data_IF_351899341392
#
_entry.id   IF_351899341392
#
_cell.length_a   1.000
_cell.length_b   1.000
_cell.length_c   1.000
_cell.angle_alpha   90.00
_cell.angle_beta   90.00
_cell.angle_gamma   90.00
#
_symmetry.space_group_name_H-M   'P 1'
#
loop_
_entity.id
_entity.type
_entity.pdbx_description
1 polymer ?
#
# COMPACT_ATOMS: atom_id res chain seq x y z
N UNK A 1 -5.62 9.01 -15.34
CA UNK A 1 -4.57 8.16 -15.84
C UNK A 1 -3.54 8.61 -17.17
N UNK A 2 -1.89 9.03 -16.86
CA UNK A 2 -1.35 9.80 -17.45
C UNK A 2 -0.92 8.81 -18.93
N UNK A 3 -0.19 9.32 -19.90
CA UNK A 3 0.37 8.32 -20.71
C UNK A 3 1.33 7.45 -19.95
N UNK A 4 1.62 7.73 -19.19
CA UNK A 4 3.06 7.24 -18.60
C UNK A 4 2.42 5.82 -17.68
N UNK A 5 1.53 6.55 -17.02
CA UNK A 5 1.03 5.57 -15.81
C UNK A 5 0.53 4.25 -16.33
N UNK A 6 -0.25 4.70 -17.60
CA UNK A 6 -0.86 3.76 -18.60
C UNK A 6 0.29 2.58 -19.11
N UNK A 7 1.32 2.86 -19.92
CA UNK A 7 2.33 2.03 -20.07
C UNK A 7 3.03 1.46 -18.95
N UNK A 8 2.87 2.48 -17.75
CA UNK A 8 3.28 0.87 -16.40
C UNK A 8 2.57 0.24 -16.23
N UNK A 9 1.79 0.65 -16.14
CA UNK A 9 0.45 -0.70 -16.07
C UNK A 9 0.24 -2.01 -17.10
N UNK A 10 0.58 -1.58 -17.94
CA UNK A 10 0.76 -2.80 -19.56
C UNK A 10 1.79 -3.84 -19.06
N UNK A 11 2.94 -2.87 -18.38
CA UNK A 11 4.60 -4.02 -18.47
C UNK A 11 4.02 -4.70 -16.82
N UNK A 12 3.15 -4.32 -16.18
CA UNK A 12 2.62 -4.73 -15.16
C UNK A 12 1.66 -5.80 -15.24
N UNK A 13 0.72 -5.41 -15.89
CA UNK A 13 -0.59 -6.22 -15.95
C UNK A 13 -0.44 -7.79 -16.41
N UNK A 14 0.84 -8.13 -17.16
CA UNK A 14 1.09 -9.97 -17.21
C UNK A 14 1.08 -10.19 -15.81
N UNK A 15 2.29 -10.15 -15.12
CA UNK A 15 2.70 -10.24 -13.87
C UNK A 15 1.57 -10.36 -12.62
N UNK A 16 0.30 -9.42 -12.58
CA UNK A 16 -0.71 -9.29 -12.11
C UNK A 16 -1.77 -10.41 -11.83
N UNK A 17 -2.19 -10.24 -13.69
CA UNK A 17 -3.19 -11.34 -13.63
C UNK A 17 -2.26 -12.93 -13.38
N UNK A 18 -1.48 -13.12 -13.54
CA UNK A 18 -0.29 -14.27 -13.68
C UNK A 18 -0.58 -14.52 -11.67
N UNK A 19 -0.46 -13.25 -11.12
CA UNK A 19 -0.50 -13.59 -9.98
C UNK A 19 -2.21 -13.74 -9.18
N UNK A 20 -2.85 -12.97 -9.84
CA UNK A 20 -4.31 -13.31 -9.08
C UNK A 20 -5.26 -14.65 -9.25
N UNK A 21 -4.62 -15.24 -10.67
CA UNK A 21 -4.75 -16.53 -11.60
C UNK A 21 -4.07 -17.31 -10.40
N UNK A 22 -2.87 -17.51 -10.06
CA UNK A 22 -2.58 -18.26 -9.00
C UNK A 22 -3.38 -18.06 -7.83
N UNK A 23 -3.35 -16.94 -6.93
CA UNK A 23 -4.61 -16.93 -5.67
C UNK A 23 -5.62 -17.51 -5.61
N UNK A 24 -5.98 -17.58 -6.87
CA UNK A 24 -7.49 -17.91 -7.06
C UNK A 24 -7.58 -19.56 -7.49
N UNK A 25 -6.46 -20.53 -7.86
CA UNK A 25 -6.36 -21.78 -8.29
C UNK A 25 -5.62 -22.40 -6.67
N UNK A 26 -5.00 -21.44 -5.81
CA UNK A 26 -4.55 -21.87 -4.78
C UNK A 26 -4.85 -21.83 -4.01
N UNK A 27 -6.38 -20.78 -3.53
CA UNK A 27 -7.25 -20.60 -2.53
C UNK A 27 -6.45 -19.92 -1.60
N UNK A 28 -5.15 -18.61 -1.80
CA UNK A 28 -4.72 -17.99 -1.41
C UNK A 28 -5.59 -16.50 -1.20
N UNK A 29 -5.22 -15.89 0.06
CA UNK A 29 -5.82 -14.99 0.18
C UNK A 29 -4.90 -13.64 0.11
N UNK A 30 -5.96 -12.82 -0.46
CA UNK A 30 -5.06 -11.45 -1.14
C UNK A 30 -5.97 -10.21 -1.45
N UNK A 31 -5.25 -9.19 -0.99
CA UNK A 31 -5.77 -7.63 -0.10
C UNK A 31 -5.54 -6.79 -1.69
N UNK A 32 -5.32 -7.29 -2.33
CA UNK A 32 -4.46 -6.30 -3.20
C UNK A 32 -5.81 -5.98 -4.48
N UNK A 33 -6.15 -5.19 -4.46
CA UNK A 33 -7.57 -3.97 -5.09
C UNK A 33 -7.74 -5.11 -6.67
N UNK A 34 -8.65 -5.43 -6.83
CA UNK A 34 -9.22 -6.22 -7.98
C UNK A 34 -9.07 -4.66 -8.97
N UNK A 35 -8.57 -5.32 -10.18
CA UNK A 35 -8.29 -4.35 -11.66
C UNK A 35 -9.51 -5.11 -12.43
N UNK A 36 -10.35 -4.21 -12.62
CA UNK A 36 -11.91 -4.84 -13.85
C UNK A 36 -10.96 -4.25 -15.14
N UNK A 37 -10.76 -3.49 -15.13
CA UNK A 37 -9.90 -2.95 -16.25
C UNK A 37 -9.33 -1.65 -17.10
N UNK A 38 -8.72 -1.47 -17.67
CA UNK A 38 -8.14 0.18 -18.23
C UNK A 38 -9.02 0.14 -19.36
N UNK A 39 -9.57 1.71 -19.59
CA UNK A 39 -10.58 2.30 -20.27
C UNK A 39 -9.75 3.41 -21.25
N UNK A 40 -10.02 3.91 -22.30
CA UNK A 40 -9.44 5.46 -22.98
C UNK A 40 -10.56 6.10 -23.45
N UNK A 41 -11.26 6.69 -22.86
CA UNK A 41 -12.35 7.98 -23.46
C UNK A 41 -11.92 8.97 -24.53
N UNK A 42 -12.13 8.73 -25.25
CA UNK A 42 -11.98 10.12 -26.09
C UNK A 42 -12.85 10.57 -26.50
N UNK A 43 -12.93 11.73 -26.24
CA UNK A 43 -14.26 13.22 -27.16
C UNK A 43 -13.90 13.82 -27.94
N UNK A 44 -14.39 14.41 -29.27
CA UNK A 44 -14.01 15.46 -29.83
C UNK A 44 -15.90 16.06 -30.22
N UNK A 45 -15.45 17.10 -29.59
CA UNK A 45 -16.62 18.71 -30.05
C UNK A 45 -16.73 18.95 -31.32
N UNK A 46 -17.02 18.74 -32.10
CA UNK A 46 -17.45 18.99 -33.55
C UNK A 46 -17.47 20.75 -33.87
N UNK A 47 -18.17 21.61 -32.28
CA UNK A 47 -18.90 22.67 -32.39
C UNK A 47 -18.07 23.41 -31.59
N UNK A 48 -17.05 23.08 -30.77
CA UNK A 48 -16.10 23.87 -30.19
C UNK A 48 -14.68 23.72 -30.49
N UNK A 49 -14.40 22.67 -30.91
CA UNK A 49 -13.09 22.30 -32.05
C UNK A 49 -12.69 21.01 -30.50
N UNK A 50 -12.57 21.46 -29.53
CA UNK A 50 -12.04 20.59 -28.07
C UNK A 50 -12.11 19.10 -28.49
N UNK A 51 -11.42 18.86 -27.53
CA UNK A 51 -10.87 17.29 -27.94
C UNK A 51 -10.34 17.39 -26.63
N UNK A 52 -11.06 15.61 -25.93
CA UNK A 52 -10.69 15.40 -24.45
C UNK A 52 -10.03 13.85 -24.99
N UNK A 53 -8.82 13.22 -24.24
CA UNK A 53 -8.81 12.13 -24.36
C UNK A 53 -8.08 11.91 -22.80
N UNK A 54 -9.23 11.01 -22.37
CA UNK A 54 -8.52 10.47 -20.61
C UNK A 54 -8.71 9.15 -21.06
N UNK A 55 -7.40 8.67 -19.84
CA UNK A 55 -7.37 6.94 -19.70
C UNK A 55 -7.91 6.89 -18.39
N UNK A 56 -9.09 6.01 -17.90
CA UNK A 56 -9.88 6.05 -16.45
C UNK A 56 -9.28 4.31 -16.15
N UNK A 57 -8.80 4.24 -15.20
CA UNK A 57 -8.97 2.60 -14.85
C UNK A 57 -10.01 2.30 -13.43
N UNK A 58 -10.13 1.29 -13.46
CA UNK A 58 -12.02 0.28 -13.13
C UNK A 58 -11.10 -0.38 -12.29
N UNK A 59 -11.33 -0.10 -11.01
CA UNK A 59 -11.05 -1.26 -9.60
C UNK A 59 -11.91 -1.58 -8.68
N UNK A 60 -11.92 -2.55 -8.02
CA UNK A 60 -13.24 -2.80 -6.84
C UNK A 60 -12.99 -1.71 -5.61
N UNK A 61 -14.21 -1.19 -5.46
CA UNK A 61 -14.60 -0.38 -4.46
C UNK A 61 -14.52 -1.01 -3.23
N UNK A 62 -13.50 -1.17 -2.48
CA UNK A 62 -13.55 -1.70 -0.82
C UNK A 62 -14.70 -1.24 -0.19
N UNK A 63 -15.11 -0.65 0.18
CA UNK A 63 -16.12 -0.16 0.99
C UNK A 63 -17.55 -0.14 0.45
N UNK A 64 -17.70 -0.48 -0.64
CA UNK A 64 -19.47 -0.93 -1.30
C UNK A 64 -20.43 -1.26 -0.74
N UNK A 65 -21.23 -0.43 -0.06
CA UNK A 65 -22.45 -0.71 0.02
C UNK A 65 -22.22 -1.13 1.96
N UNK A 66 -20.79 -0.43 2.20
CA UNK A 66 -20.63 -0.46 3.97
C UNK A 66 -20.35 0.78 4.37
N UNK A 67 -20.63 1.01 5.93
CA UNK A 67 -20.79 2.19 6.32
C UNK A 67 -19.73 2.44 7.29
N UNK A 68 -18.71 3.03 6.64
CA UNK A 68 -17.45 2.84 7.16
C UNK A 68 -17.77 4.48 8.16
N UNK A 69 -17.03 3.97 9.46
CA UNK A 69 -17.02 5.23 10.12
C UNK A 69 -15.47 6.10 9.92
N UNK A 70 -14.67 5.08 10.45
CA UNK A 70 -13.44 5.58 10.26
C UNK A 70 -12.35 5.09 9.33
N UNK A 71 -11.33 5.57 8.07
CA UNK A 71 -10.76 4.80 7.41
C UNK A 71 -9.64 5.55 7.37
N UNK A 72 -8.73 4.62 7.60
CA UNK A 72 -7.39 4.43 7.10
C UNK A 72 -6.51 4.08 6.68
N UNK A 73 -5.50 4.69 6.31
CA UNK A 73 -4.29 4.96 5.36
C UNK A 73 -3.25 4.92 5.92
N UNK A 74 -2.34 3.16 5.77
CA UNK A 74 -1.45 2.67 6.93
C UNK A 74 -0.09 2.53 5.80
N UNK A 75 0.61 3.24 6.18
CA UNK A 75 2.38 2.66 5.20
C UNK A 75 3.07 2.30 6.40
N UNK A 76 3.28 2.30 6.88
CA UNK A 76 4.33 1.87 8.36
C UNK A 76 5.40 2.56 8.16
N UNK A 77 5.11 4.29 8.00
CA UNK A 77 6.32 4.99 8.58
C UNK A 77 5.16 6.54 9.05
N UNK A 78 6.48 6.74 10.52
CA UNK A 78 5.70 7.27 11.28
C UNK A 78 5.74 8.73 11.12
N UNK A 79 6.61 9.25 10.79
CA UNK A 79 7.14 10.60 10.05
C UNK A 79 6.28 11.10 9.02
N UNK A 80 5.03 12.98 9.74
CA UNK A 80 4.19 13.58 8.97
C UNK A 80 3.45 12.95 8.84
N UNK A 81 2.54 11.90 9.86
CA UNK A 81 1.18 11.14 9.60
C UNK A 81 0.29 11.33 10.47
N UNK A 82 0.29 12.50 11.08
CA UNK A 82 -0.71 13.36 11.68
C UNK A 82 -1.59 13.98 11.21
N UNK A 83 -3.31 13.64 10.83
CA UNK A 83 -3.91 14.17 10.42
C UNK A 83 -4.53 14.83 11.63
N UNK A 84 -5.06 16.49 11.35
CA UNK A 84 -5.59 16.96 12.84
C UNK A 84 -6.81 17.11 12.15
N UNK A 85 -7.87 16.39 12.89
CA UNK A 85 -9.26 16.58 12.36
C UNK A 85 -9.53 18.24 12.46
N UNK A 86 -9.32 19.14 13.14
CA UNK A 86 -9.90 20.20 13.22
C UNK A 86 -9.48 21.12 11.78
N UNK A 87 -8.65 20.77 10.32
CA UNK A 87 -8.12 21.72 9.61
C UNK A 87 -8.94 21.06 8.41
N UNK A 88 -10.40 20.69 8.57
CA UNK A 88 -11.67 20.68 7.67
C UNK A 88 -12.42 22.02 7.44
N UNK A 89 -11.75 22.41 6.73
CA UNK A 89 -12.30 23.57 5.55
C UNK A 89 -12.87 22.76 4.24
N UNK A 90 -12.76 21.68 4.15
CA UNK A 90 -12.88 20.88 3.04
C UNK A 90 -14.11 19.79 2.84
N UNK A 91 -15.02 19.61 2.26
CA UNK A 91 -16.32 18.70 2.08
C UNK A 91 -15.69 17.58 1.81
N UNK A 92 -14.22 16.71 2.03
CA UNK A 92 -13.84 15.84 1.72
C UNK A 92 -13.99 14.84 3.28
N UNK A 93 -14.99 13.32 2.78
CA UNK A 93 -14.54 11.95 3.61
C UNK A 93 -12.86 12.05 4.42
N UNK A 94 -12.99 12.31 5.89
CA UNK A 94 -11.54 12.11 6.70
C UNK A 94 -11.35 10.74 6.59
N UNK A 95 -9.51 11.05 5.31
CA UNK A 95 -9.15 9.49 5.75
C UNK A 95 -7.72 10.02 6.96
N UNK A 96 -7.55 8.95 7.82
CA UNK A 96 -6.63 9.31 9.20
C UNK A 96 -5.28 8.60 8.75
N UNK A 97 -4.45 8.71 9.29
CA UNK A 97 -3.04 8.08 8.79
C UNK A 97 -2.50 7.00 10.12
N UNK A 98 -1.19 6.71 10.07
CA UNK A 98 -0.61 5.99 11.09
C UNK A 98 -0.75 6.19 11.99
N UNK A 99 -0.22 7.62 12.52
CA UNK A 99 0.32 8.24 13.90
C UNK A 99 -2.18 8.06 14.54
N UNK A 100 -2.76 8.71 13.65
CA UNK A 100 -4.19 8.52 14.48
C UNK A 100 -4.52 6.61 15.02
N UNK A 101 -4.22 6.27 13.90
CA UNK A 101 -4.65 4.72 14.35
C UNK A 101 -3.75 4.43 15.59
N UNK A 102 -2.69 4.90 16.32
CA UNK A 102 -1.64 4.73 16.99
C UNK A 102 -2.24 5.35 18.51
N UNK A 103 -2.48 6.50 17.79
CA UNK A 103 -3.60 7.38 19.02
C UNK A 103 -4.91 6.81 19.44
N UNK A 104 -5.32 6.38 18.33
CA UNK A 104 -6.86 5.89 18.57
C UNK A 104 -6.70 4.57 19.61
N UNK A 105 -5.70 3.59 18.79
CA UNK A 105 -5.74 2.69 20.38
C UNK A 105 -5.07 2.26 21.32
N UNK A 106 -5.06 3.57 21.63
CA UNK A 106 -4.59 3.74 22.92
C UNK A 106 -5.60 3.79 23.41
N UNK A 107 -6.67 4.63 23.46
CA UNK A 107 -8.31 5.03 24.14
C UNK A 107 -9.23 3.69 23.80
N UNK A 108 -9.28 2.84 22.42
CA UNK A 108 -9.97 2.24 22.26
C UNK A 108 -9.19 1.04 21.14
N UNK A 109 -8.46 -0.18 22.14
CA UNK A 109 -7.78 -1.42 21.06
C UNK A 109 -8.08 -1.92 19.59
N UNK A 110 -8.05 -1.79 19.16
CA UNK A 110 -8.59 -2.67 18.07
C UNK A 110 -7.88 -4.11 18.02
N UNK A 111 -8.53 -4.65 18.38
CA UNK A 111 -8.22 -6.25 18.41
C UNK A 111 -9.21 -7.18 17.40
N UNK A 112 -8.17 -7.76 17.39
CA UNK A 112 -8.63 -9.29 15.95
C UNK A 112 -8.39 -10.83 16.55
N UNK A 113 -9.15 -11.51 15.96
CA UNK A 113 -9.24 -12.64 16.52
C UNK A 113 -7.55 -13.39 15.84
N UNK A 114 -7.07 -14.38 16.66
CA UNK A 114 -5.72 -15.17 16.65
C UNK A 114 -5.82 -15.76 14.45
N UNK A 115 -6.65 -16.32 14.67
CA UNK A 115 -6.73 -17.07 12.91
C UNK A 115 -7.45 -15.88 12.15
N UNK A 116 -7.96 -14.95 12.21
CA UNK A 116 -7.83 -13.56 11.01
C UNK A 116 -6.12 -12.65 11.21
N UNK A 117 -5.82 -12.99 12.06
CA UNK A 117 -4.30 -12.50 12.23
C UNK A 117 -3.37 -13.19 11.75
N UNK A 118 -3.64 -14.35 11.24
CA UNK A 118 -2.90 -15.50 10.63
C UNK A 118 -3.51 -15.33 9.13
N UNK A 119 -4.44 -15.04 8.66
CA UNK A 119 -4.72 -14.92 7.41
C UNK A 119 -4.15 -13.88 6.64
N UNK A 120 -4.65 -12.42 7.74
CA UNK A 120 -4.24 -11.10 7.29
C UNK A 120 -2.42 -11.20 6.96
N UNK A 121 -1.77 -11.66 7.83
CA UNK A 121 -0.11 -11.41 8.13
C UNK A 121 0.17 -12.68 6.85
N UNK A 122 -0.38 -13.93 6.33
CA UNK A 122 -0.14 -14.25 5.03
C UNK A 122 0.00 -13.90 3.88
N UNK A 123 -1.78 -12.77 4.09
CA UNK A 123 -1.95 -12.53 2.90
C UNK A 123 -1.34 -10.88 2.76
N UNK A 124 -1.05 -10.65 3.61
CA UNK A 124 0.22 -9.25 3.55
C UNK A 124 1.31 -9.69 3.20
N UNK A 125 2.09 -10.79 3.46
CA UNK A 125 3.06 -11.44 3.28
C UNK A 125 3.27 -11.63 1.82
N UNK A 126 2.56 -12.34 1.17
CA UNK A 126 2.60 -13.10 -0.23
C UNK A 126 2.35 -11.58 -0.94
N UNK A 127 1.00 -10.24 -1.11
CA UNK A 127 1.05 -9.63 -1.56
C UNK A 127 2.04 -8.56 -1.70
N UNK A 128 2.75 -8.23 -0.23
CA UNK A 128 3.88 -7.86 -0.36
C UNK A 128 5.29 -7.71 -1.39
N UNK A 129 5.30 -9.43 -1.35
CA UNK A 129 6.44 -10.51 -2.45
C UNK A 129 5.96 -9.62 -3.30
N UNK A 130 5.48 -9.45 -3.57
CA UNK A 130 4.84 -9.84 -5.22
C UNK A 130 5.55 -8.21 -5.60
N UNK A 131 4.35 -7.23 -4.68
CA UNK A 131 4.72 -5.92 -4.96
C UNK A 131 6.33 -6.14 -5.08
N UNK A 132 7.41 -6.02 -4.04
CA UNK A 132 8.89 -6.02 -4.13
C UNK A 132 9.21 -6.94 -5.21
N UNK A 133 9.04 -8.05 -5.80
CA UNK A 133 9.30 -8.74 -6.99
C UNK A 133 9.06 -7.65 -8.02
N UNK A 134 8.33 -7.12 -8.35
CA UNK A 134 7.78 -6.38 -9.01
C UNK A 134 8.50 -4.95 -8.83
N UNK A 135 8.96 -4.76 -8.18
CA UNK A 135 9.73 -2.80 -7.81
C UNK A 135 8.65 -1.89 -6.79
N UNK A 136 7.49 -2.52 -6.69
CA UNK A 136 6.38 -1.75 -6.38
C UNK A 136 6.47 -1.18 -5.34
N UNK A 137 6.77 -0.10 -4.70
CA UNK A 137 6.98 0.70 -3.42
C UNK A 137 5.64 1.92 -2.98
N UNK A 138 5.36 2.51 -1.82
CA UNK A 138 4.87 3.31 -1.33
C UNK A 138 3.02 3.20 -1.95
N UNK A 139 3.07 1.16 -1.19
CA UNK A 139 1.72 1.23 -1.36
C UNK A 139 0.89 1.21 -0.13
N UNK A 140 -0.45 1.43 0.39
CA UNK A 140 -0.98 1.65 1.50
C UNK A 140 -1.39 0.17 1.81
N UNK A 141 -2.24 -0.08 3.16
CA UNK A 141 -3.28 -0.90 3.57
C UNK A 141 -4.35 0.31 3.94
N UNK A 142 -5.47 0.48 2.93
CA UNK A 142 -6.35 1.10 3.72
C UNK A 142 -7.20 0.30 4.41
N UNK A 143 -7.87 0.43 5.47
CA UNK A 143 -8.56 0.32 6.48
C UNK A 143 -9.62 0.94 6.48
N UNK A 144 -11.15 -0.01 6.61
CA UNK A 144 -12.47 0.97 7.17
C UNK A 144 -12.79 -0.20 8.56
N UNK A 145 -13.08 0.93 9.49
CA UNK A 145 -14.24 0.66 10.47
C UNK A 145 -15.45 0.60 10.12
N UNK A 146 -16.51 -0.95 10.08
CA UNK A 146 -17.95 -0.65 10.53
C UNK A 146 -18.48 -1.43 11.72
N UNK A 147 -18.96 -0.22 12.29
CA UNK A 147 -19.19 -0.28 13.85
C UNK A 147 -20.49 -1.03 14.20
N UNK A 148 -21.77 -1.15 12.93
CA UNK A 148 -22.58 -1.98 12.81
C UNK A 148 -22.46 -3.01 13.06
N UNK A 149 -21.46 -3.84 12.64
CA UNK A 149 -21.11 -5.08 12.38
C UNK A 149 -19.88 -5.92 13.06
N UNK A 150 -19.11 -5.10 13.63
CA UNK A 150 -17.94 -5.39 14.22
C UNK A 150 -16.66 -6.01 12.97
N UNK A 151 -16.95 -5.33 11.99
CA UNK A 151 -16.07 -5.93 10.55
C UNK A 151 -15.27 -5.19 10.23
N UNK A 152 -13.89 -5.26 10.67
CA UNK A 152 -12.72 -4.41 9.63
C UNK A 152 -12.50 -4.87 8.20
N UNK A 153 -13.15 -4.02 7.50
CA UNK A 153 -12.45 -3.85 5.66
C UNK A 153 -11.02 -3.29 5.25
N UNK A 154 -10.59 -4.61 4.82
CA UNK A 154 -8.89 -4.07 4.69
C UNK A 154 -8.62 -4.64 3.31
N UNK A 155 -7.41 -3.44 2.55
CA UNK A 155 -7.15 -4.05 0.88
C UNK A 155 -5.99 -2.78 0.77
N UNK A 156 -5.01 -3.70 0.00
CA UNK A 156 -4.17 -2.75 -0.31
C UNK A 156 -4.61 -2.09 -1.76
N UNK A 157 -3.80 -0.52 -1.64
CA UNK A 157 -4.01 0.27 -2.74
C UNK A 157 -2.75 1.07 -2.49
N UNK A 158 -2.80 1.90 -4.02
CA UNK A 158 -1.28 2.76 -4.38
C UNK A 158 -0.19 2.08 -5.23
N UNK A 159 -0.70 0.64 -5.78
CA UNK A 159 -0.03 0.25 -6.86
C UNK A 159 0.46 0.73 -8.26
N UNK A 160 -0.29 1.81 -8.40
CA UNK A 160 -0.55 2.55 -10.29
C UNK A 160 0.08 3.50 -9.96
N UNK A 161 -0.52 4.60 -9.02
CA UNK A 161 -0.38 6.29 -9.18
C UNK A 161 1.89 6.31 -8.43
N UNK A 162 1.90 4.85 -7.63
CA UNK A 162 3.24 4.91 -7.11
C UNK A 162 3.99 4.05 -8.37
N UNK A 163 3.11 3.47 -9.08
CA UNK A 163 4.58 3.03 -10.32
C UNK A 163 5.07 4.03 -11.28
N UNK A 164 4.79 5.16 -11.08
CA UNK A 164 5.50 6.45 -12.24
C UNK A 164 6.69 6.76 -11.11
N UNK A 165 5.98 7.04 -9.80
CA UNK A 165 7.05 7.58 -9.22
C UNK A 165 8.38 6.73 -8.51
N UNK A 166 7.89 5.39 -9.27
CA UNK A 166 9.09 3.97 -8.81
C UNK A 166 9.87 4.48 -10.09
N UNK A 167 9.44 4.24 -10.77
CA UNK A 167 9.89 4.37 -12.43
C UNK A 167 10.62 5.49 -12.27
N UNK A 168 10.31 6.83 -11.88
CA UNK A 168 11.06 8.35 -11.41
C UNK A 168 12.30 7.89 -10.60
N UNK A 169 12.25 7.10 -9.07
CA UNK A 169 12.44 6.21 -8.53
C UNK A 169 13.76 5.75 -8.45
N UNK A 170 13.58 4.93 -9.30
CA UNK A 170 14.47 3.79 -9.78
C UNK A 170 15.09 4.25 -10.85
N UNK A 171 14.70 5.00 -11.79
CA UNK A 171 15.49 6.03 -12.40
C UNK A 171 16.83 6.80 -12.06
N UNK A 172 15.94 7.54 -11.11
CA UNK A 172 16.88 8.29 -10.42
C UNK A 172 18.33 7.63 -9.19
N UNK A 173 17.28 6.44 -8.48
CA UNK A 173 18.09 5.54 -7.79
C UNK A 173 19.07 4.69 -8.56
N UNK A 174 19.11 4.50 -9.62
CA UNK A 174 19.87 3.70 -10.34
C UNK A 174 21.05 4.43 -10.88
N UNK A 175 20.29 5.50 -11.60
CA UNK A 175 21.94 6.52 -11.43
C UNK A 175 22.58 7.03 -10.62
N UNK A 176 21.77 7.50 -9.79
CA UNK A 176 22.53 8.35 -8.72
C UNK A 176 23.21 7.02 -7.49
N UNK A 177 22.99 5.78 -7.27
CA UNK A 177 23.53 4.93 -6.82
C UNK A 177 24.54 4.57 -7.41
N UNK A 178 24.81 4.37 -9.07
CA UNK A 178 25.73 4.29 -9.61
C UNK A 178 26.31 5.35 -9.46
N UNK A 179 26.12 6.70 -9.85
CA UNK A 179 27.06 7.75 -9.89
C UNK A 179 27.54 7.92 -8.46
N UNK A 180 26.98 8.01 -7.26
CA UNK A 180 27.42 7.25 -5.69
C UNK A 180 28.68 7.11 -5.74
N UNK A 181 28.28 5.51 -6.14
CA UNK A 181 29.39 4.48 -6.45
C UNK A 181 30.49 4.87 -7.25
N UNK A 182 30.25 5.14 -8.50
CA UNK A 182 31.49 5.83 -9.12
C UNK A 182 32.03 6.65 -8.67
N UNK A 183 31.60 7.79 -8.01
CA UNK A 183 32.36 9.00 -7.29
C UNK A 183 32.94 8.75 -5.76
N UNK A 184 32.68 7.11 -5.57
CA UNK A 184 32.99 6.83 -4.03
C UNK A 184 34.06 5.99 -4.63
N UNK A 185 34.03 5.22 -6.03
CA UNK A 185 35.65 4.24 -6.65
C UNK A 185 36.03 5.26 -6.85
N UNK A 186 36.09 6.53 -7.15
CA UNK A 186 37.06 7.25 -7.70
C UNK A 186 37.53 8.24 -6.43
N UNK A 187 37.33 7.48 -4.73
CA UNK A 187 38.91 7.94 -4.44
C UNK A 187 38.91 9.46 -3.79
N UNK A 188 37.67 10.19 -3.68
CA UNK A 188 37.53 11.09 -2.68
C UNK A 188 36.50 11.55 -1.72
N UNK A 189 36.66 11.96 -0.55
CA UNK A 189 35.73 12.55 0.34
C UNK A 189 35.14 11.45 1.07
N UNK A 190 36.06 11.10 2.24
CA UNK A 190 35.13 10.83 3.39
C UNK A 190 34.50 11.52 4.47
N UNK A 191 33.16 11.32 4.79
CA UNK A 191 32.19 12.15 5.16
C UNK A 191 31.26 10.94 5.89
N UNK A 192 30.68 11.76 7.13
CA UNK A 192 29.34 10.97 7.85
C UNK A 192 28.33 11.54 7.17
N UNK A 193 27.41 10.92 6.31
CA UNK A 193 26.43 11.25 5.55
C UNK A 193 25.27 9.79 6.13
N UNK A 194 24.56 11.24 6.58
CA UNK A 194 23.10 10.36 7.20
C UNK A 194 22.36 9.38 6.15
N UNK A 195 22.38 7.90 6.74
CA UNK A 195 21.98 7.03 6.08
C UNK A 195 20.92 7.71 5.19
N UNK A 196 21.01 7.70 3.59
CA UNK A 196 19.72 8.18 2.80
C UNK A 196 18.37 7.64 3.04
N UNK A 197 17.59 8.48 3.12
CA UNK A 197 16.25 8.41 3.59
C UNK A 197 15.33 7.48 1.94
N UNK A 198 16.25 6.81 1.35
CA UNK A 198 15.94 5.98 0.17
C UNK A 198 16.15 4.30 0.40
N UNK A 199 15.03 3.77 0.86
CA UNK A 199 14.82 2.49 0.77
C UNK A 199 14.12 1.67 -0.19
N UNK A 200 15.07 0.92 -0.32
CA UNK A 200 14.56 -0.31 -1.51
C UNK A 200 13.72 -1.12 -1.35
N UNK A 201 12.56 -1.79 -2.49
CA UNK A 201 11.77 -2.42 -2.29
C UNK A 201 11.35 -3.23 -0.96
N UNK A 202 12.41 -3.95 -0.43
CA UNK A 202 12.48 -5.06 0.25
C UNK A 202 12.91 -4.93 1.90
N UNK A 203 13.35 -3.42 2.18
CA UNK A 203 13.40 -3.27 3.03
C UNK A 203 12.05 -2.04 3.41
N UNK A 204 11.09 -1.67 2.43
CA UNK A 204 10.54 -0.66 2.32
C UNK A 204 8.78 -2.22 2.86
N UNK A 205 8.97 -2.97 2.20
CA UNK A 205 8.20 -4.06 2.53
C UNK A 205 8.69 -4.60 3.76
N UNK A 206 9.84 -5.29 4.03
CA UNK A 206 9.94 -5.48 5.83
C UNK A 206 9.23 -4.08 6.68
N UNK A 207 9.52 -3.08 6.57
CA UNK A 207 8.83 -2.09 7.10
C UNK A 207 7.19 -1.94 7.99
N UNK A 208 6.56 -2.08 6.22
CA UNK A 208 5.49 -2.20 6.09
C UNK A 208 4.79 -3.72 6.90
N UNK A 209 5.56 -4.26 6.67
CA UNK A 209 4.82 -6.14 7.49
C UNK A 209 4.97 -5.50 8.82
N UNK A 210 6.11 -4.69 9.17
CA UNK A 210 6.60 -5.07 11.14
C UNK A 210 5.86 -3.96 11.42
N UNK A 211 4.91 -2.97 10.80
CA UNK A 211 3.98 -2.20 11.22
C UNK A 211 2.70 -2.76 11.20
N UNK A 212 2.37 -3.31 10.06
CA UNK A 212 0.77 -3.96 10.36
C UNK A 212 1.12 -5.42 11.23
N UNK A 213 1.80 -5.79 11.66
CA UNK A 213 2.01 -6.40 12.68
C UNK A 213 1.63 -5.96 14.00
N UNK A 214 2.33 -5.18 14.39
CA UNK A 214 2.43 -4.23 15.27
C UNK A 214 0.40 -3.69 15.92
N UNK A 215 0.13 -2.72 14.61
CA UNK A 215 -0.87 -2.20 14.23
C UNK A 215 -2.25 -2.92 14.90
N UNK A 216 -2.40 -4.37 14.19
CA UNK A 216 -3.30 -5.19 14.48
C UNK A 216 -3.19 -6.32 15.66
N UNK A 217 -3.36 -6.06 16.82
CA UNK A 217 -2.93 -6.96 17.58
C UNK A 217 -4.20 -8.17 18.06
N UNK A 218 -3.51 -9.43 18.26
CA UNK A 218 -4.66 -10.63 18.60
C UNK A 218 -5.11 -10.40 19.60
N UNK A 219 -6.44 -10.81 19.98
CA UNK A 219 -7.06 -11.19 21.47
C UNK A 219 -6.22 -12.49 21.65
N UNK A 220 -5.65 -12.58 22.78
CA UNK A 220 -5.08 -13.67 23.61
C UNK A 220 -6.19 -14.70 23.70
N UNK A 221 -5.49 -15.72 23.09
CA UNK A 221 -7.18 -16.78 23.23
C UNK A 221 -6.54 -17.97 24.17
N UNK A 222 -7.07 -18.69 24.59
CA UNK A 222 -7.02 -19.65 25.61
C UNK A 222 -5.57 -20.88 25.39
N UNK A 223 -4.72 -20.62 24.66
CA UNK A 223 -3.51 -20.90 23.97
C UNK A 223 -2.41 -20.26 23.67
N UNK A 224 -2.64 -19.00 23.94
CA UNK A 224 -1.59 -17.77 24.12
C UNK A 224 -0.62 -18.53 24.72
N UNK A 225 -0.47 -19.11 25.87
CA UNK A 225 0.44 -19.21 26.75
C UNK A 225 1.25 -19.95 26.27
N UNK A 226 0.57 -21.51 25.43
CA UNK A 226 1.49 -22.64 25.05
C UNK A 226 1.97 -22.77 23.78
N UNK A 227 2.09 -21.78 23.14
CA UNK A 227 2.90 -21.64 22.01
C UNK A 227 3.95 -20.96 21.66
N UNK A 228 4.43 -20.57 22.76
CA UNK A 228 6.04 -19.72 23.26
C UNK A 228 7.05 -20.46 23.23
N UNK A 229 6.57 -21.52 23.25
CA UNK A 229 7.85 -22.96 23.14
C UNK A 229 7.88 -23.79 21.66
N UNK A 230 7.41 -23.23 20.72
CA UNK A 230 7.24 -23.89 19.31
C UNK A 230 7.20 -22.99 18.02
N UNK A 231 7.63 -21.31 18.44
CA UNK A 231 7.97 -20.87 17.46
C UNK A 231 9.57 -20.52 17.83
N UNK A 232 10.69 -21.18 17.18
CA UNK A 232 11.51 -20.41 17.19
C UNK A 232 12.18 -20.60 15.86
#
# INVERSE_FOLDING_TARGET
MSRLEMQIFLDFAPNYFSYMEKCQQTKQPTLLGKIVGVYRVSFKNNTTNAALRTSVLVMENLFYKRTITDKFDLKGSVRNRLVNPDDMCQEGELVLLDENLLNMSCDSPLYIRSHSKAVLNRAIEQDTKFLADNSVMDYSLLVGLEPNSDELVLGIIGCFQNAVLITDYIRTFTWDKKLETMVKKSGILGGQGKLPTIISPEEYRARFIAAMHRYFLPVPDRWYGLGRGVET
#
